data_IF_034537716080
#
_entry.id   IF_034537716080
#
_cell.length_a   1.000
_cell.length_b   1.000
_cell.length_c   1.000
_cell.angle_alpha   90.00
_cell.angle_beta   90.00
_cell.angle_gamma   90.00
#
_symmetry.space_group_name_H-M   'P 1'
#
loop_
_entity.id
_entity.type
_entity.pdbx_description
1 polymer ?
#
# COMPACT_ATOMS: atom_id res chain seq x y z
N UNK A 1 15.77 -16.61 -16.20
CA UNK A 1 15.03 -15.85 -15.13
C UNK A 1 13.90 -16.31 -14.59
N UNK A 2 13.68 -16.62 -13.29
CA UNK A 2 12.24 -16.79 -12.96
C UNK A 2 10.99 -15.75 -13.87
N UNK A 3 9.83 -16.56 -14.61
CA UNK A 3 8.77 -15.64 -15.27
C UNK A 3 8.04 -14.66 -14.12
N UNK A 4 7.85 -13.65 -14.33
CA UNK A 4 7.14 -12.57 -13.27
C UNK A 4 5.66 -12.82 -12.94
N UNK A 5 5.47 -12.98 -12.01
CA UNK A 5 4.42 -13.81 -11.58
C UNK A 5 3.00 -13.22 -12.58
N UNK A 6 2.54 -14.16 -12.91
CA UNK A 6 1.15 -13.01 -13.73
C UNK A 6 -0.13 -12.42 -12.92
N UNK A 7 -0.76 -11.28 -13.76
CA UNK A 7 -1.36 -10.52 -13.43
C UNK A 7 -2.64 -11.98 -12.42
N UNK A 8 -3.82 -11.34 -11.60
CA UNK A 8 -4.92 -12.18 -10.80
C UNK A 8 -5.88 -11.33 -10.81
N UNK A 9 -6.90 -12.32 -10.79
CA UNK A 9 -8.23 -11.06 -10.56
C UNK A 9 -8.28 -11.03 -8.60
N UNK A 10 -7.53 -11.06 -7.67
CA UNK A 10 -7.53 -10.84 -6.83
C UNK A 10 -8.19 -9.51 -6.48
N UNK A 11 -7.89 -8.37 -6.73
CA UNK A 11 -8.50 -7.33 -6.23
C UNK A 11 -10.13 -7.49 -6.54
N UNK A 12 -10.53 -8.15 -7.06
CA UNK A 12 -12.09 -8.00 -6.93
C UNK A 12 -12.69 -9.02 -5.89
N UNK A 13 -11.88 -9.86 -5.13
CA UNK A 13 -12.10 -9.94 -3.60
C UNK A 13 -12.03 -9.08 -2.66
N UNK A 14 -11.71 -7.79 -2.72
CA UNK A 14 -11.03 -6.71 -1.82
C UNK A 14 -10.42 -5.98 -2.19
N UNK A 15 -10.58 -4.89 -2.98
CA UNK A 15 -10.01 -3.33 -2.72
C UNK A 15 -9.14 -3.17 -2.18
N UNK A 16 -9.21 -1.33 -1.23
CA UNK A 16 -8.43 -1.35 -0.40
C UNK A 16 -8.85 -2.05 1.18
N UNK A 17 -10.12 -2.36 1.66
CA UNK A 17 -11.09 -2.51 2.62
C UNK A 17 -10.53 -1.96 3.76
N UNK A 18 -10.92 -1.20 3.56
CA UNK A 18 -9.99 0.39 4.69
C UNK A 18 -10.39 -0.19 6.30
N UNK A 19 -11.80 -0.29 6.08
CA UNK A 19 -12.56 -0.61 7.42
C UNK A 19 -12.47 -1.75 8.15
N UNK A 20 -12.30 -3.19 7.09
CA UNK A 20 -12.25 -4.40 7.67
C UNK A 20 -10.80 -4.24 8.11
N UNK A 21 -10.26 -3.82 7.51
CA UNK A 21 -8.45 -4.14 7.98
C UNK A 21 -8.09 -2.97 8.91
N UNK A 22 -8.96 -2.43 9.49
CA UNK A 22 -8.70 -1.62 10.55
C UNK A 22 -9.70 -2.52 12.04
N UNK A 23 -10.76 -3.10 11.37
CA UNK A 23 -11.47 -4.20 12.86
C UNK A 23 -10.93 -5.21 12.61
N UNK A 24 -10.09 -5.83 11.66
CA UNK A 24 -9.17 -7.26 11.63
C UNK A 24 -7.73 -7.06 12.55
N UNK A 25 -7.19 -5.37 12.93
CA UNK A 25 -5.85 -5.13 13.30
C UNK A 25 -6.21 -4.99 14.67
N UNK A 26 -7.32 -4.29 14.86
CA UNK A 26 -7.43 -4.20 16.59
C UNK A 26 -7.88 -5.47 17.25
N UNK A 27 -8.68 -6.41 16.32
CA UNK A 27 -8.68 -7.48 16.84
C UNK A 27 -7.49 -8.64 17.20
N UNK A 28 -6.82 -8.69 15.97
CA UNK A 28 -5.44 -9.91 15.61
C UNK A 28 -4.59 -9.52 16.83
N UNK A 29 -3.54 -10.51 17.40
CA UNK A 29 -3.00 -10.49 18.78
C UNK A 29 -1.54 -10.96 18.00
N UNK A 30 -0.68 -10.34 18.61
CA UNK A 30 1.00 -10.30 18.60
C UNK A 30 1.30 -12.05 18.08
N UNK A 31 1.78 -12.43 16.91
CA UNK A 31 2.10 -13.62 16.88
C UNK A 31 1.29 -14.68 16.72
N UNK A 32 -0.36 -14.12 16.82
CA UNK A 32 -1.59 -15.37 16.59
C UNK A 32 -1.60 -15.35 14.91
N UNK A 33 -1.31 -17.13 14.90
CA UNK A 33 -1.12 -17.89 13.74
C UNK A 33 -2.25 -17.49 12.90
N UNK A 34 -2.19 -17.50 11.46
CA UNK A 34 -2.80 -16.94 10.39
C UNK A 34 -4.40 -17.84 10.58
N UNK A 35 -4.25 -18.96 9.98
CA UNK A 35 -5.53 -19.85 10.61
C UNK A 35 -6.09 -20.11 12.11
N UNK A 36 -5.44 -19.31 12.70
CA UNK A 36 -6.10 -19.47 14.22
C UNK A 36 -7.26 -17.84 14.42
N UNK A 37 -6.40 -17.26 13.51
CA UNK A 37 -6.96 -15.40 13.71
C UNK A 37 -8.36 -15.97 12.65
N UNK A 38 -7.73 -16.54 11.67
CA UNK A 38 -9.17 -16.67 10.53
C UNK A 38 -10.35 -17.53 11.25
N UNK A 39 -10.40 -18.61 12.04
CA UNK A 39 -10.94 -19.27 12.44
C UNK A 39 -12.15 -18.16 13.69
N UNK A 40 -11.00 -17.30 14.51
CA UNK A 40 -11.81 -16.80 15.88
C UNK A 40 -12.59 -15.42 14.99
N UNK A 41 -12.24 -14.88 14.00
CA UNK A 41 -13.27 -14.00 13.09
C UNK A 41 -14.31 -14.66 13.11
N UNK A 42 -14.34 -15.65 12.57
CA UNK A 42 -15.54 -16.42 12.02
C UNK A 42 -16.64 -16.60 13.20
N UNK A 43 -15.54 -17.00 14.46
CA UNK A 43 -16.63 -17.82 15.52
C UNK A 43 -17.11 -16.33 16.26
N UNK A 44 -16.53 -15.19 16.26
CA UNK A 44 -16.97 -14.56 17.24
C UNK A 44 -17.80 -13.10 16.51
N UNK A 45 -18.08 -13.41 15.21
CA UNK A 45 -18.19 -12.80 14.26
C UNK A 45 -17.65 -11.07 13.82
N UNK A 46 -16.67 -11.04 14.30
CA UNK A 46 -15.84 -9.89 14.02
C UNK A 46 -16.46 -9.15 13.08
N UNK A 47 -16.65 -9.16 11.82
CA UNK A 47 -17.14 -8.76 10.59
C UNK A 47 -18.38 -8.10 10.20
N UNK A 48 -19.13 -8.13 11.64
CA UNK A 48 -20.51 -8.51 11.69
C UNK A 48 -21.46 -8.85 10.59
N UNK A 49 -22.09 -8.01 9.92
CA UNK A 49 -22.70 -8.60 8.93
C UNK A 49 -22.39 -9.20 8.08
N UNK A 50 -21.25 -9.40 7.34
CA UNK A 50 -20.72 -10.25 6.44
C UNK A 50 -21.82 -11.70 6.59
N UNK A 51 -21.47 -12.50 5.38
CA UNK A 51 -21.65 -13.63 5.43
C UNK A 51 -20.48 -14.22 5.89
N UNK A 52 -20.38 -15.76 5.89
CA UNK A 52 -19.49 -16.62 5.83
C UNK A 52 -18.64 -16.53 5.09
N UNK A 53 -19.02 -16.81 4.05
CA UNK A 53 -18.00 -16.61 2.74
C UNK A 53 -17.07 -15.09 2.16
N UNK A 54 -18.47 -14.15 2.63
CA UNK A 54 -17.04 -13.27 2.56
C UNK A 54 -16.25 -12.73 3.75
N UNK A 55 -16.58 -12.81 4.74
CA UNK A 55 -15.53 -13.33 6.03
C UNK A 55 -14.06 -13.67 5.65
N UNK A 56 -14.71 -15.40 4.91
CA UNK A 56 -13.54 -16.26 4.09
C UNK A 56 -12.45 -15.27 2.88
N UNK A 57 -13.19 -14.75 2.25
CA UNK A 57 -12.69 -14.20 1.15
C UNK A 57 -12.08 -12.78 1.54
N UNK A 58 -12.41 -11.67 2.84
CA UNK A 58 -11.61 -10.63 3.09
C UNK A 58 -10.24 -11.78 4.08
N UNK A 59 -10.85 -12.29 5.03
CA UNK A 59 -9.45 -12.71 6.06
C UNK A 59 -8.25 -13.39 5.12
N UNK A 60 -8.81 -14.81 4.59
CA UNK A 60 -8.14 -15.34 4.26
C UNK A 60 -7.47 -15.17 3.30
N UNK A 61 -8.06 -13.93 1.98
CA UNK A 61 -8.04 -14.01 0.42
C UNK A 61 -6.58 -12.60 0.31
N UNK A 62 -7.49 -11.81 1.39
CA UNK A 62 -7.24 -10.01 0.97
C UNK A 62 -6.35 -9.88 2.70
N UNK A 63 -6.76 -9.83 4.32
CA UNK A 63 -6.13 -9.46 5.18
C UNK A 63 -4.83 -10.19 5.23
N UNK A 64 -4.57 -11.73 5.34
CA UNK A 64 -3.14 -12.91 5.49
C UNK A 64 -2.22 -12.61 4.70
N UNK A 65 -2.59 -12.81 3.10
CA UNK A 65 -1.56 -12.58 1.96
C UNK A 65 -0.72 -11.07 2.59
N UNK A 66 -1.54 -10.42 2.83
CA UNK A 66 -1.07 -8.74 2.60
C UNK A 66 -0.78 -8.34 4.09
N UNK A 67 -0.81 -9.00 5.09
CA UNK A 67 -0.56 -8.54 6.56
C UNK A 67 0.26 -9.51 7.58
N UNK A 68 -0.09 -10.88 7.29
CA UNK A 68 0.58 -11.77 7.88
C UNK A 68 1.23 -12.86 7.09
N UNK A 69 1.68 -12.41 6.29
CA UNK A 69 3.05 -13.46 5.17
C UNK A 69 4.08 -11.99 4.46
N UNK A 70 5.04 -12.70 4.55
CA UNK A 70 5.71 -14.37 4.92
C UNK A 70 5.91 -14.32 6.49
N UNK A 71 5.33 -13.13 7.17
CA UNK A 71 5.79 -13.08 8.43
C UNK A 71 4.17 -12.41 8.94
N UNK A 72 4.09 -12.10 10.45
CA UNK A 72 3.46 -10.72 10.61
C UNK A 72 3.79 -9.71 10.92
N UNK A 73 5.15 -9.39 10.96
CA UNK A 73 5.42 -7.78 10.69
C UNK A 73 4.67 -6.54 10.46
N UNK A 74 4.28 -7.04 8.92
CA UNK A 74 3.21 -5.89 8.31
C UNK A 74 2.20 -5.60 9.13
N UNK A 75 1.59 -6.18 9.74
CA UNK A 75 0.45 -6.45 10.79
C UNK A 75 0.68 -5.49 11.95
N UNK A 76 1.97 -5.80 12.67
CA UNK A 76 2.54 -5.24 13.73
C UNK A 76 2.29 -3.75 13.66
N UNK A 77 3.70 -3.33 12.12
CA UNK A 77 3.64 -2.10 11.57
C UNK A 77 2.29 -0.88 11.75
N UNK A 78 0.81 -1.76 10.78
CA UNK A 78 -0.23 -1.30 10.86
C UNK A 78 -0.89 -1.07 12.11
N UNK A 79 -1.04 -2.10 12.96
CA UNK A 79 -1.34 -2.03 14.44
C UNK A 79 -0.96 -0.96 15.15
N UNK A 80 0.26 -1.04 15.25
CA UNK A 80 1.08 0.11 15.84
C UNK A 80 0.53 1.82 15.27
N UNK A 81 0.33 1.29 13.75
CA UNK A 81 0.23 3.42 13.36
C UNK A 81 -1.11 3.75 13.32
N UNK A 82 -2.25 2.22 13.69
CA UNK A 82 -3.57 2.60 13.68
C UNK A 82 -3.47 3.09 15.17
N UNK A 83 -3.47 2.72 16.34
CA UNK A 83 -3.10 2.84 17.96
C UNK A 83 -2.13 3.95 18.09
N UNK A 84 -1.59 4.66 17.53
CA UNK A 84 -0.91 5.39 17.41
C UNK A 84 -1.48 6.88 17.33
N UNK A 85 -2.30 7.06 16.77
CA UNK A 85 -3.33 8.13 16.29
C UNK A 85 -2.91 9.04 15.57
N UNK A 86 -1.71 8.32 14.39
CA UNK A 86 -1.14 9.34 13.13
C UNK A 86 -2.00 9.92 12.41
N UNK A 87 -1.70 10.56 11.84
CA UNK A 87 -2.30 11.46 10.20
C UNK A 87 -3.63 10.17 9.85
N UNK A 88 -4.54 10.18 9.12
CA UNK A 88 -5.76 9.53 8.84
C UNK A 88 -4.64 9.08 7.58
N UNK A 89 -3.79 9.67 6.56
CA UNK A 89 -3.36 9.28 5.57
C UNK A 89 -2.08 8.51 5.31
N UNK A 90 -1.51 7.80 6.90
CA UNK A 90 -0.69 6.82 6.99
C UNK A 90 -1.09 5.70 7.00
N UNK A 91 -2.34 5.55 7.19
CA UNK A 91 -3.14 4.49 7.06
C UNK A 91 -3.42 4.33 5.91
N UNK A 92 -4.09 4.77 5.10
CA UNK A 92 -4.36 4.34 3.69
C UNK A 92 -3.01 4.46 2.79
N UNK A 93 -2.14 5.04 3.03
CA UNK A 93 -0.88 5.01 2.45
C UNK A 93 -0.25 3.29 2.54
N UNK A 94 -0.09 3.25 3.86
CA UNK A 94 0.45 1.72 4.15
C UNK A 94 -0.20 0.56 3.59
N UNK A 95 -1.40 1.09 3.57
CA UNK A 95 -2.80 0.13 3.19
C UNK A 95 -1.94 -0.14 1.33
N UNK A 96 -1.59 0.81 0.59
CA UNK A 96 -1.24 0.67 -0.53
C UNK A 96 -0.15 0.27 -0.59
N UNK A 97 0.96 0.48 -0.04
CA UNK A 97 2.64 -0.39 -0.03
C UNK A 97 2.22 -1.50 0.13
N UNK A 98 1.66 -2.43 1.18
CA UNK A 98 1.44 -3.53 1.54
C UNK A 98 0.43 -4.71 0.53
N UNK A 99 -0.24 -3.37 -0.16
CA UNK A 99 -1.51 -4.12 -0.98
C UNK A 99 -0.70 -4.10 -2.12
N UNK A 100 0.24 -3.34 -2.73
CA UNK A 100 1.07 -3.85 -4.30
C UNK A 100 2.16 -4.62 -3.79
N UNK A 101 2.76 -4.72 -2.98
CA UNK A 101 3.73 -5.81 -2.32
C UNK A 101 2.81 -6.68 -2.89
N UNK A 102 1.80 -7.73 -2.26
CA UNK A 102 1.02 -8.98 -2.80
C UNK A 102 0.40 -8.94 -3.85
N UNK A 103 0.16 -7.40 -4.68
CA UNK A 103 -0.59 -7.50 -6.24
C UNK A 103 -0.18 -6.55 -7.07
N UNK A 104 0.66 -7.70 -8.07
CA UNK A 104 1.56 -6.95 -9.19
C UNK A 104 0.29 -6.55 -9.97
N UNK A 105 -0.70 -6.97 -10.28
CA UNK A 105 -1.35 -5.60 -11.37
C UNK A 105 -1.29 -4.40 -10.65
N UNK A 106 -2.37 -4.55 -9.19
CA UNK A 106 -2.01 -3.28 -8.32
C UNK A 106 -1.01 -2.15 -8.67
N UNK A 107 0.48 -3.04 -7.91
CA UNK A 107 1.71 -2.07 -8.41
C UNK A 107 1.90 -1.63 -9.73
N UNK A 108 1.77 -2.69 -11.01
CA UNK A 108 1.79 -2.02 -12.12
C UNK A 108 1.00 -0.91 -12.65
N UNK A 109 -0.39 -1.52 -12.47
CA UNK A 109 -1.13 -0.01 -12.83
C UNK A 109 -1.28 0.80 -12.01
N UNK A 110 -0.30 0.86 -11.05
CA UNK A 110 0.07 2.79 -10.36
C UNK A 110 1.47 2.74 -10.83
N UNK A 111 2.51 2.07 -11.20
CA UNK A 111 3.41 2.78 -11.84
C UNK A 111 3.27 3.11 -13.39
N UNK A 112 2.60 2.01 -14.25
CA UNK A 112 3.03 2.31 -15.55
C UNK A 112 1.59 2.90 -16.03
N UNK A 113 0.28 2.85 -15.39
CA UNK A 113 -0.94 3.51 -16.04
C UNK A 113 -1.12 5.13 -14.93
N UNK A 114 -1.27 5.46 -13.69
CA UNK A 114 -1.94 6.05 -13.18
C UNK A 114 -1.00 7.34 -12.63
N UNK A 115 -0.13 7.09 -12.63
CA UNK A 115 1.28 8.02 -12.40
C UNK A 115 1.84 8.72 -13.37
N UNK A 116 1.60 8.20 -14.80
CA UNK A 116 2.45 8.47 -15.84
C UNK A 116 1.20 9.29 -16.45
N UNK A 117 -0.10 9.29 -16.22
CA UNK A 117 -1.21 9.75 -16.57
C UNK A 117 -1.73 11.04 -16.19
N UNK A 118 -1.00 10.95 -14.41
CA UNK A 118 -0.71 12.33 -13.20
C UNK A 118 0.34 12.72 -14.01
N UNK A 119 1.46 12.74 -14.88
CA UNK A 119 2.10 13.18 -14.87
C UNK A 119 2.53 14.08 -16.67
N UNK A 120 1.08 13.24 -16.93
CA UNK A 120 0.86 13.64 -18.62
C UNK A 120 -0.41 15.23 -18.22
N UNK A 121 -0.78 15.39 -17.34
CA UNK A 121 -1.53 16.08 -16.78
C UNK A 121 -3.37 15.83 -17.11
N UNK A 122 -3.61 14.33 -17.35
CA UNK A 122 -4.63 13.94 -17.21
C UNK A 122 -5.56 14.42 -15.97
N UNK A 123 -6.98 15.02 -16.36
CA UNK A 123 -7.47 15.78 -15.36
C UNK A 123 -8.67 13.97 -14.95
N UNK A 124 -8.86 13.01 -15.49
CA UNK A 124 -9.89 12.04 -15.09
C UNK A 124 -9.19 10.58 -15.80
N UNK A 125 -9.23 9.30 -14.76
CA UNK A 125 -8.78 8.17 -15.88
C UNK A 125 -10.05 7.30 -15.42
N UNK A 126 -10.94 6.46 -16.68
CA UNK A 126 -11.79 5.25 -16.48
C UNK A 126 -12.21 4.17 -16.59
N UNK A 127 -12.91 3.74 -16.78
CA UNK A 127 -12.57 1.75 -16.57
C UNK A 127 -12.31 1.45 -18.61
N UNK A 128 -12.03 2.72 -19.30
CA UNK A 128 -11.63 1.92 -21.12
C UNK A 128 -10.07 2.94 -20.58
N UNK A 129 -9.62 3.37 -20.06
CA UNK A 129 -7.87 3.35 -19.93
C UNK A 129 -7.11 2.08 -19.20
N UNK A 130 -7.60 1.36 -18.14
CA UNK A 130 -7.93 0.38 -17.78
C UNK A 130 -7.99 -1.05 -18.45
N UNK A 131 -8.78 -1.17 -18.90
CA UNK A 131 -9.11 -1.86 -20.35
C UNK A 131 -7.98 -1.92 -21.00
N UNK A 132 -7.69 -0.65 -21.70
CA UNK A 132 -6.46 -0.31 -22.43
C UNK A 132 -4.85 -1.19 -21.94
N UNK A 133 -4.84 -0.94 -20.97
CA UNK A 133 -4.07 -1.42 -20.15
C UNK A 133 -3.91 -2.86 -19.95
N UNK A 134 -5.10 -3.33 -19.90
CA UNK A 134 -4.77 -5.03 -19.77
C UNK A 134 -5.05 -5.55 -20.73
N UNK A 135 -5.30 -4.89 -22.61
CA UNK A 135 -5.10 -5.30 -23.67
C UNK A 135 -3.33 -5.11 -24.28
N UNK A 136 -2.84 -4.04 -23.76
CA UNK A 136 -1.48 -4.03 -23.44
C UNK A 136 -0.85 -4.98 -22.39
N UNK A 137 -1.06 -5.11 -21.27
CA UNK A 137 -0.89 -6.29 -20.44
C UNK A 137 -0.35 -7.75 -21.27
N UNK A 138 -2.13 -8.10 -21.76
CA UNK A 138 -1.87 -9.20 -22.57
C UNK A 138 -1.04 -9.92 -23.83
N UNK A 139 -0.35 -8.62 -24.18
CA UNK A 139 0.92 -8.53 -25.54
C UNK A 139 2.09 -8.50 -24.80
N UNK A 140 2.12 -8.23 -23.62
CA UNK A 140 3.63 -8.24 -23.20
C UNK A 140 3.41 -9.54 -22.28
N UNK A 141 2.55 -10.31 -22.10
CA UNK A 141 2.49 -11.57 -21.66
C UNK A 141 2.52 -11.64 -20.15
N UNK A 142 1.76 -10.37 -19.88
CA UNK A 142 1.98 -10.26 -18.32
C UNK A 142 0.33 -10.98 -17.41
N UNK A 143 -0.37 -11.34 -18.96
CA UNK A 143 -1.78 -12.04 -18.56
C UNK A 143 -1.17 -13.43 -19.12
N UNK A 144 -1.75 -14.80 -18.09
CA UNK A 144 -1.31 -15.91 -18.61
C UNK A 144 -2.64 -16.34 -19.86
N UNK A 145 -3.44 -15.40 -19.83
CA UNK A 145 -4.39 -15.83 -20.71
C UNK A 145 -5.84 -14.34 -20.56
N UNK A 146 -6.24 -14.34 -21.61
CA UNK A 146 -6.95 -13.03 -21.90
C UNK A 146 -8.10 -13.85 -20.98
N UNK A 147 -8.86 -12.43 -19.82
CA UNK A 147 -9.96 -12.02 -19.27
C UNK A 147 -11.32 -11.98 -20.08
N UNK A 148 -12.23 -12.77 -19.25
CA UNK A 148 -13.83 -12.33 -20.65
C UNK A 148 -14.34 -10.82 -20.21
N UNK A 149 -14.66 -10.38 -21.00
CA UNK A 149 -14.98 -8.49 -20.99
C UNK A 149 -15.87 -8.44 -19.63
N UNK A 150 -16.66 -9.09 -19.02
CA UNK A 150 -17.72 -9.19 -17.66
C UNK A 150 -15.93 -8.79 -16.55
N UNK A 151 -15.13 -10.05 -16.70
CA UNK A 151 -14.02 -10.21 -15.69
C UNK A 151 -13.27 -8.81 -15.83
N UNK A 152 -12.61 -8.55 -16.96
CA UNK A 152 -11.82 -7.55 -17.39
C UNK A 152 -12.82 -5.81 -16.34
N UNK A 153 -13.77 -5.99 -16.63
CA UNK A 153 -15.06 -5.19 -16.02
C UNK A 153 -14.94 -4.61 -14.79
N UNK A 154 -14.86 -6.00 -14.11
CA UNK A 154 -14.81 -6.44 -12.66
C UNK A 154 -13.67 -5.97 -12.24
N UNK A 155 -12.26 -6.41 -12.61
CA UNK A 155 -11.21 -6.15 -12.29
C UNK A 155 -10.78 -4.63 -12.97
N UNK A 156 -11.22 -3.72 -13.33
CA UNK A 156 -10.93 -2.76 -13.74
C UNK A 156 -11.41 -1.51 -12.61
N UNK A 157 -12.96 -1.77 -12.17
CA UNK A 157 -13.53 -0.99 -11.14
C UNK A 157 -12.81 -1.40 -10.05
N UNK A 158 -12.36 -2.55 -9.83
CA UNK A 158 -11.28 -3.13 -8.32
C UNK A 158 -10.56 -2.12 -8.64
N UNK A 159 -9.49 -2.14 -9.37
CA UNK A 159 -8.51 -0.81 -9.41
C UNK A 159 -8.50 0.33 -9.18
N UNK A 160 -9.98 0.89 -9.71
CA UNK A 160 -9.89 2.18 -9.60
C UNK A 160 -10.97 2.54 -8.46
N UNK A 161 -11.45 1.33 -7.75
CA UNK A 161 -12.77 1.82 -6.37
C UNK A 161 -10.84 1.34 -5.45
N UNK A 162 -10.24 0.76 -5.64
CA UNK A 162 -8.68 1.13 -4.54
C UNK A 162 -7.76 2.55 -4.75
N UNK A 163 -7.98 2.91 -5.76
CA UNK A 163 -7.51 4.46 -5.81
C UNK A 163 -8.06 4.91 -5.34
N UNK A 164 -9.60 5.15 -5.68
CA UNK A 164 -10.41 6.31 -4.71
C UNK A 164 -10.31 5.67 -3.14
N UNK A 165 -10.45 4.26 -2.81
CA UNK A 165 -10.74 4.51 -1.13
C UNK A 165 -8.98 4.62 -0.38
N UNK A 166 -8.02 5.02 -1.57
CA UNK A 166 -6.79 5.49 -0.87
C UNK A 166 -6.27 7.07 -1.19
N UNK A 167 -7.70 7.77 -1.79
CA UNK A 167 -7.08 9.28 -2.47
C UNK A 167 -7.06 9.46 -3.66
N UNK A 168 -6.17 8.41 -4.20
CA UNK A 168 -4.99 8.93 -5.45
C UNK A 168 -6.02 9.26 -6.80
N UNK A 169 -7.64 8.92 -6.62
CA UNK A 169 -8.67 9.54 -6.93
C UNK A 169 -9.68 9.84 -6.41
N UNK A 170 -10.10 11.21 -6.75
CA UNK A 170 -11.62 11.81 -6.54
C UNK A 170 -12.82 11.18 -7.62
N UNK A 171 -14.23 11.12 -6.70
CA UNK A 171 -15.26 11.05 -7.55
C UNK A 171 -16.48 12.15 -7.29
N UNK A 172 -16.12 13.09 -7.90
CA UNK A 172 -16.62 14.62 -7.63
C UNK A 172 -18.21 14.60 -8.14
N UNK A 173 -18.56 13.33 -9.11
CA UNK A 173 -19.82 13.24 -9.77
C UNK A 173 -20.21 11.25 -9.86
N UNK A 174 -20.39 11.08 -10.40
CA UNK A 174 -20.77 8.90 -10.59
C UNK A 174 -20.35 9.30 -12.08
N UNK A 175 -18.98 8.34 -11.73
CA UNK A 175 -18.47 7.86 -12.92
C UNK A 175 -17.46 9.01 -13.46
N UNK A 176 -17.50 10.14 -12.97
CA UNK A 176 -15.89 11.52 -13.36
C UNK A 176 -15.11 10.66 -12.20
N UNK A 177 -14.00 10.33 -12.77
CA UNK A 177 -13.25 9.62 -11.57
C UNK A 177 -11.79 10.60 -11.84
N UNK A 178 -11.68 11.87 -10.88
CA UNK A 178 -10.68 12.86 -11.39
C UNK A 178 -9.43 12.15 -10.41
N UNK A 179 -8.23 12.34 -11.34
CA UNK A 179 -6.57 11.86 -10.33
C UNK A 179 -6.80 13.04 -10.29
N UNK A 180 -5.17 12.45 -8.68
CA UNK A 180 -4.73 13.89 -7.75
C UNK A 180 -3.08 13.46 -7.82
N UNK A 181 -3.04 14.50 -7.91
CA UNK A 181 -1.03 14.76 -7.86
C UNK A 181 -1.13 14.78 -6.16
N UNK A 182 -1.31 13.16 -5.57
CA UNK A 182 -1.48 12.68 -4.29
C UNK A 182 0.32 12.72 -3.85
N UNK A 183 0.75 13.43 -2.64
CA UNK A 183 1.80 13.26 -2.29
C UNK A 183 1.55 12.68 -0.93
N UNK A 184 2.42 12.05 -0.68
CA UNK A 184 2.75 10.75 0.48
C UNK A 184 3.03 11.98 1.69
N UNK A 185 2.82 11.48 2.99
CA UNK A 185 3.21 12.09 4.17
C UNK A 185 4.30 11.70 4.67
N UNK A 186 5.01 12.68 5.62
CA UNK A 186 6.50 12.51 5.95
C UNK A 186 6.54 11.57 7.22
N UNK A 187 5.07 11.05 7.89
CA UNK A 187 5.56 9.95 8.66
C UNK A 187 5.62 8.76 7.77
N UNK A 188 4.66 8.74 6.39
CA UNK A 188 5.06 7.07 5.81
C UNK A 188 6.03 7.10 5.44
N UNK A 189 6.83 8.51 4.69
CA UNK A 189 8.25 8.08 4.41
C UNK A 189 9.12 7.77 5.59
N UNK A 190 8.76 8.50 6.47
CA UNK A 190 9.85 7.69 7.98
C UNK A 190 9.70 6.16 7.98
N UNK A 191 8.34 5.92 8.46
CA UNK A 191 8.12 4.54 8.80
C UNK A 191 8.89 3.90 7.88
N UNK A 192 8.37 3.64 5.96
CA UNK A 192 8.76 3.50 4.92
C UNK A 192 10.36 3.15 5.27
N UNK A 193 11.22 3.96 5.17
CA UNK A 193 12.51 3.83 5.13
C UNK A 193 13.33 2.98 5.98
N UNK A 194 12.19 3.04 7.53
CA UNK A 194 12.51 2.06 9.19
C UNK A 194 12.07 0.87 8.34
N UNK A 195 11.14 0.66 7.64
CA UNK A 195 10.82 -1.31 7.38
C UNK A 195 11.96 -1.31 6.19
N UNK A 196 12.33 -0.59 5.64
CA UNK A 196 13.41 -1.05 4.54
C UNK A 196 14.62 -0.89 5.15
N UNK A 197 15.28 -0.23 6.58
CA UNK A 197 16.08 -0.36 7.53
C UNK A 197 16.26 -2.00 7.88
N UNK A 198 15.00 -2.05 8.49
CA UNK A 198 14.86 -3.27 9.18
C UNK A 198 14.89 -4.51 8.29
N UNK A 199 14.35 -4.58 7.18
CA UNK A 199 14.66 -5.72 5.58
C UNK A 199 15.76 -5.48 5.62
N UNK A 200 16.55 -5.05 5.89
CA UNK A 200 18.51 -4.88 5.98
C UNK A 200 18.88 -4.05 4.69
N UNK A 201 18.18 -3.28 3.86
CA UNK A 201 18.68 -2.27 3.12
C UNK A 201 19.94 -1.46 3.56
N UNK A 202 20.54 -1.15 2.91
CA UNK A 202 21.82 -0.41 2.83
C UNK A 202 21.05 1.27 3.05
N UNK A 203 21.61 2.22 3.33
CA UNK A 203 21.60 3.82 3.32
C UNK A 203 20.99 4.13 2.12
N UNK A 204 21.40 3.90 0.87
CA UNK A 204 20.97 4.51 -0.22
C UNK A 204 20.52 3.28 -1.01
N UNK A 205 20.37 1.84 -0.58
CA UNK A 205 19.31 1.01 -0.71
C UNK A 205 17.95 1.42 -0.15
N UNK A 206 17.67 2.23 0.88
CA UNK A 206 16.16 2.82 1.32
C UNK A 206 16.40 3.73 0.18
N UNK A 207 17.22 4.60 -0.55
CA UNK A 207 16.29 5.70 -0.94
C UNK A 207 16.47 4.73 -2.55
N UNK A 208 17.07 4.35 -2.95
CA UNK A 208 16.60 3.83 -4.42
C UNK A 208 15.50 2.52 -4.49
N UNK A 209 14.91 2.39 -3.47
CA UNK A 209 13.87 1.39 -3.00
C UNK A 209 12.89 2.21 -3.99
N UNK A 210 12.15 0.42 -4.93
CA UNK A 210 11.36 0.86 -5.79
C UNK A 210 9.61 0.73 -4.99
N UNK A 211 9.72 0.80 -3.96
CA UNK A 211 8.71 1.38 -3.26
C UNK A 211 7.91 2.65 -2.89
N UNK A 212 9.20 3.76 -3.57
CA UNK A 212 9.04 4.85 -3.64
C UNK A 212 7.56 5.35 -4.63
N UNK A 213 8.25 4.60 -5.84
CA UNK A 213 7.29 5.00 -7.32
C UNK A 213 6.30 4.64 -7.05
N UNK A 214 5.46 4.16 -5.74
CA UNK A 214 4.50 3.50 -6.14
C UNK A 214 3.51 5.05 -5.53
N UNK A 215 4.09 6.65 -4.84
CA UNK A 215 3.67 7.24 -4.62
C UNK A 215 4.80 8.69 -5.98
N UNK A 216 4.55 8.21 -6.88
CA UNK A 216 5.02 9.10 -7.56
C UNK A 216 6.72 9.36 -7.43
N UNK A 217 7.30 8.88 -6.29
CA UNK A 217 8.67 9.62 -6.41
C UNK A 217 9.58 8.98 -6.64
N UNK A 218 11.03 9.38 -6.96
CA UNK A 218 11.98 9.01 -7.75
C UNK A 218 13.02 9.75 -7.17
N UNK A 219 14.46 9.00 -7.16
CA UNK A 219 15.41 8.90 -5.90
C UNK A 219 15.36 10.80 -5.48
N UNK A 220 15.59 11.11 -6.57
CA UNK A 220 15.98 13.07 -6.46
C UNK A 220 14.87 13.43 -4.94
N UNK A 221 13.43 13.50 -5.69
CA UNK A 221 12.42 13.85 -4.52
C UNK A 221 12.70 12.73 -3.59
N UNK A 222 12.79 11.78 -2.84
CA UNK A 222 13.13 11.10 -2.14
C UNK A 222 13.51 11.58 -1.16
N UNK A 223 14.98 11.42 -1.83
CA UNK A 223 16.30 12.63 -0.71
C UNK A 223 16.12 14.07 -0.60
N UNK A 224 15.25 15.05 -1.29
CA UNK A 224 14.95 16.13 -1.24
C UNK A 224 13.55 16.30 -0.21
N UNK A 225 12.24 15.36 -0.28
CA UNK A 225 11.63 15.41 1.15
C UNK A 225 12.34 14.69 1.94
N UNK A 226 13.10 13.80 2.41
CA UNK A 226 13.94 13.65 3.81
C UNK A 226 15.06 14.32 3.85
N UNK A 227 14.99 15.54 3.33
CA UNK A 227 16.16 16.90 3.54
C UNK A 227 15.24 17.79 4.18
N UNK A 228 13.61 17.56 4.06
CA UNK A 228 12.72 19.22 4.67
C UNK A 228 12.06 17.97 6.08
N UNK A 229 12.39 16.91 5.74
CA UNK A 229 11.67 15.88 7.18
C UNK A 229 12.47 16.07 8.62
N UNK A 230 12.05 16.86 9.08
CA UNK A 230 12.78 17.81 10.37
C UNK A 230 13.47 16.28 11.37
N UNK A 231 14.33 16.76 11.95
CA UNK A 231 14.93 15.94 13.12
C UNK A 231 13.53 15.46 14.47
N UNK A 232 12.58 16.30 14.39
CA UNK A 232 11.56 15.40 15.07
C UNK A 232 11.04 14.11 14.89
N UNK A 233 11.20 13.74 13.80
CA UNK A 233 11.08 12.57 13.46
C UNK A 233 11.70 11.56 13.71
N UNK A 234 12.50 11.73 14.78
CA UNK A 234 13.37 10.72 15.31
C UNK A 234 14.75 10.09 14.72
N UNK A 235 14.91 10.54 12.96
CA UNK A 235 15.44 10.12 11.96
C UNK A 235 16.83 11.37 11.49
N UNK A 236 17.33 11.34 11.59
CA UNK A 236 18.60 12.36 11.42
C UNK A 236 19.30 11.83 9.72
N UNK A 237 19.47 12.64 9.29
CA UNK A 237 19.86 12.38 7.51
C UNK A 237 20.76 13.21 6.58
N UNK A 238 22.03 12.79 7.04
CA UNK A 238 23.23 13.51 6.45
C UNK A 238 23.71 12.95 4.53
N UNK A 239 23.70 14.15 4.12
CA UNK A 239 24.27 13.63 2.70
C UNK A 239 25.59 14.48 2.14
N UNK A 240 26.73 13.70 1.63
CA UNK A 240 27.89 14.10 1.78
C UNK A 240 27.55 13.83 -0.26
N UNK A 241 27.93 14.18 -0.98
CA UNK A 241 27.55 14.24 -2.41
C UNK A 241 26.52 13.00 -2.56
N UNK A 242 27.33 12.14 -3.12
CA UNK A 242 26.17 10.78 -3.49
C UNK A 242 25.97 9.90 -2.20
N UNK A 243 27.15 10.25 -1.06
CA UNK A 243 26.62 8.80 0.16
C UNK A 243 25.27 9.98 0.94
N UNK A 244 24.63 8.95 1.79
CA UNK A 244 23.59 9.48 2.56
C UNK A 244 23.58 8.35 3.80
N UNK A 245 23.30 9.14 4.56
CA UNK A 245 23.39 7.96 5.74
C UNK A 245 22.16 8.41 6.55
N UNK A 246 21.53 7.32 7.17
CA UNK A 246 20.28 7.27 7.93
C UNK A 246 20.63 6.92 9.42
N UNK A 247 21.02 7.80 10.31
CA UNK A 247 21.23 7.68 11.95
C UNK A 247 19.92 8.00 12.55
N UNK A 248 19.39 6.79 13.14
CA UNK A 248 18.39 6.79 14.01
C UNK A 248 18.46 7.09 15.36
N UNK A 249 17.65 7.63 16.00
CA UNK A 249 17.30 7.86 17.44
C UNK A 249 16.66 6.83 18.42
N UNK A 250 16.12 5.43 17.26
CA UNK A 250 15.34 4.77 17.97
C UNK A 250 15.57 3.78 17.55
N UNK A 251 15.21 2.56 18.47
CA UNK A 251 15.81 1.38 18.07
C UNK A 251 14.67 0.26 17.53
N UNK A 252 13.54 0.16 17.54
CA UNK A 252 12.55 -0.03 16.25
C UNK A 252 11.69 0.62 15.84
N UNK A 253 11.19 -0.15 14.81
CA UNK A 253 9.56 0.55 13.46
C UNK A 253 8.87 0.53 14.48
N UNK A 254 8.82 -0.08 15.80
CA UNK A 254 7.12 0.57 16.70
C UNK A 254 7.72 1.71 17.78
N UNK A 255 8.59 1.91 18.73
CA UNK A 255 9.13 2.66 18.88
C UNK A 255 9.18 4.35 17.85
N UNK A 256 9.14 4.08 17.04
CA UNK A 256 9.54 5.19 15.85
C UNK A 256 8.25 5.40 15.65
N UNK A 257 7.24 4.70 15.55
CA UNK A 257 5.80 4.92 15.08
C UNK A 257 4.98 5.82 16.31
N UNK A 258 5.38 5.67 18.01
CA UNK A 258 4.92 6.17 18.62
C UNK A 258 5.66 7.63 19.07
N UNK A 259 6.42 7.59 18.72
CA UNK A 259 7.13 8.97 18.85
C UNK A 259 6.77 10.31 17.69
N UNK A 260 6.40 9.63 16.50
CA UNK A 260 5.82 10.44 15.83
C UNK A 260 4.49 11.30 16.13
N UNK A 261 3.52 10.52 17.30
CA UNK A 261 2.40 11.06 17.66
C UNK A 261 2.90 12.99 18.45
N UNK A 262 4.22 12.30 19.51
CA UNK A 262 4.46 13.28 20.63
C UNK A 262 4.92 14.63 20.05
N UNK A 263 5.55 14.55 18.64
CA UNK A 263 5.64 16.38 18.33
C UNK A 263 4.53 17.11 17.20
N UNK A 264 3.34 16.41 17.75
CA UNK A 264 1.95 17.41 17.27
C UNK A 264 1.78 18.60 18.25
N UNK A 265 2.35 18.16 19.72
CA UNK A 265 2.04 18.90 21.13
C UNK A 265 3.01 20.12 21.02
#
# INVERSE_FOLDING_TARGET
>A
MPKAKPYTIAICKGAALLQETRTLLRHWHFGEPPEAFVRRVEREGILGKATARRVQDIVRRVFVPRYLKPDDRAARVMKTALESNLQPAVFKELVLLYSARNDILLREFVLHEFWPSVRRGKLFIDVSAVLSFFSEALVDGKMEKPWSEQVSRKVARGLLGFLRDIDFIREPQKGKRELIDYRISDHTMVILARILKEEGFSDSGIVDHQDWSLFGLERKSVLLRFHLIGEETGLLIQQAGSVVAFNWRVNSIEHLISTLNLNRQ
#
